data_IF_087861057046
#
_entry.id   IF_087861057046
#
_cell.length_a   1.000
_cell.length_b   1.000
_cell.length_c   1.000
_cell.angle_alpha   90.00
_cell.angle_beta   90.00
_cell.angle_gamma   90.00
#
_symmetry.space_group_name_H-M   'P 1'
#
loop_
_entity.id
_entity.type
_entity.pdbx_description
1 polymer ?
#
# COMPACT_ATOMS: atom_id res chain seq x y z
N UNK A 1 15.70 -10.56 -3.89
CA UNK A 1 14.56 -10.50 -2.64
C UNK A 1 13.51 -10.26 -4.35
N UNK A 2 12.41 -11.64 -4.21
CA UNK A 2 11.24 -11.19 -4.67
C UNK A 2 10.14 -10.44 -4.56
N UNK A 3 9.48 -10.32 -5.21
CA UNK A 3 8.06 -8.93 -5.28
C UNK A 3 6.76 -10.24 -4.98
N UNK A 4 6.59 -10.52 -3.93
CA UNK A 4 5.66 -11.74 -3.82
C UNK A 4 4.68 -10.64 -2.79
N UNK A 5 3.36 -10.55 -3.27
CA UNK A 5 2.55 -10.19 -2.03
C UNK A 5 1.15 -10.86 -2.27
N UNK A 6 0.47 -11.53 -1.47
CA UNK A 6 -0.61 -12.34 -0.83
C UNK A 6 -1.51 -11.29 -0.35
N UNK A 7 -2.38 -10.87 -1.14
CA UNK A 7 -3.59 -10.01 -0.27
C UNK A 7 -4.53 -10.79 1.41
N UNK A 8 -4.74 -12.31 0.44
CA UNK A 8 -5.37 -12.85 2.07
C UNK A 8 -5.10 -13.11 3.01
N UNK A 9 -3.27 -13.74 2.80
CA UNK A 9 -2.53 -13.60 4.03
C UNK A 9 -1.94 -12.47 5.02
N UNK A 10 -1.78 -11.32 4.41
CA UNK A 10 -1.54 -9.58 4.87
C UNK A 10 -2.56 -9.23 5.57
N UNK A 11 -3.67 -9.57 4.85
CA UNK A 11 -5.39 -9.12 5.58
C UNK A 11 -5.20 -9.95 6.66
N UNK A 12 -4.98 -11.29 6.77
CA UNK A 12 -4.96 -12.31 7.99
C UNK A 12 -4.42 -12.14 8.62
N UNK A 13 -2.92 -11.65 8.83
CA UNK A 13 -1.67 -11.33 9.61
C UNK A 13 -2.15 -9.54 10.37
N UNK A 14 -3.27 -8.72 8.94
CA UNK A 14 -3.47 -7.70 9.94
C UNK A 14 -4.51 -7.98 10.67
N UNK A 15 -5.61 -8.73 10.51
CA UNK A 15 -6.65 -8.91 11.76
C UNK A 15 -6.21 -9.48 13.06
N UNK A 16 -5.29 -10.75 12.71
CA UNK A 16 -4.54 -11.06 13.82
C UNK A 16 -3.71 -10.55 14.56
N UNK A 17 -2.81 -9.60 14.36
CA UNK A 17 -2.04 -8.39 14.57
C UNK A 17 -3.06 -7.40 15.41
N UNK A 18 -4.24 -7.30 14.58
CA UNK A 18 -5.36 -6.27 15.22
C UNK A 18 -5.70 -6.51 16.79
N UNK A 19 -6.26 -7.74 16.57
CA UNK A 19 -6.78 -8.26 17.76
C UNK A 19 -5.89 -8.70 19.14
N UNK A 20 -4.46 -8.93 18.46
CA UNK A 20 -3.88 -8.75 19.91
C UNK A 20 -3.41 -7.60 20.18
N UNK A 21 -3.73 -6.56 19.73
CA UNK A 21 -3.19 -5.17 19.96
C UNK A 21 -4.28 -4.47 20.84
N UNK A 22 -5.66 -5.00 20.03
CA UNK A 22 -7.01 -5.15 21.38
C UNK A 22 -7.10 -5.15 22.63
N UNK A 23 -6.64 -6.57 22.25
CA UNK A 23 -6.41 -7.40 23.50
C UNK A 23 -5.36 -6.76 24.96
N UNK A 24 -4.27 -6.60 24.11
CA UNK A 24 -3.76 -5.49 25.20
C UNK A 24 -3.89 -4.48 25.52
N UNK A 25 -4.15 -3.32 24.80
CA UNK A 25 -5.15 -2.46 25.17
C UNK A 25 -6.08 -2.47 26.35
N UNK A 26 -7.10 -3.26 25.74
CA UNK A 26 -8.12 -3.77 27.05
C UNK A 26 -7.32 -3.94 28.40
N UNK A 27 -6.68 -5.08 28.62
CA UNK A 27 -5.62 -5.19 29.22
C UNK A 27 -4.75 -4.23 30.05
N UNK A 28 -4.31 -3.30 29.49
CA UNK A 28 -3.64 -2.09 29.66
C UNK A 28 -4.59 -1.45 30.39
N UNK A 29 -5.80 -0.85 30.11
CA UNK A 29 -6.67 -0.11 30.22
C UNK A 29 -7.41 -0.87 32.10
N UNK A 30 -7.24 -1.99 32.19
CA UNK A 30 -7.64 -2.65 33.28
C UNK A 30 -6.90 -2.51 33.83
N UNK A 31 -5.33 -2.65 34.00
CA UNK A 31 -4.48 -1.94 35.00
C UNK A 31 -4.13 -0.78 35.52
N UNK A 32 -4.41 0.27 34.57
CA UNK A 32 -4.56 1.90 34.39
C UNK A 32 -5.98 1.93 35.59
N UNK A 33 -7.03 1.36 35.49
CA UNK A 33 -7.77 1.81 36.08
C UNK A 33 -7.82 0.93 37.94
N UNK A 34 -7.06 -0.87 37.71
CA UNK A 34 -6.51 -1.26 39.16
C UNK A 34 -5.57 -0.17 39.98
N UNK A 35 -4.70 0.61 39.04
CA UNK A 35 -3.89 1.34 39.45
C UNK A 35 -4.61 2.26 40.51
N UNK A 36 -4.91 3.19 39.75
CA UNK A 36 -5.86 4.73 40.07
C UNK A 36 -6.58 4.17 41.34
N UNK A 37 -7.33 3.09 41.01
CA UNK A 37 -8.08 2.48 42.66
C UNK A 37 -7.60 2.24 43.91
N UNK A 38 -5.95 1.22 43.17
CA UNK A 38 -5.17 0.97 44.79
C UNK A 38 -4.50 2.30 45.52
N UNK A 39 -4.48 3.52 44.23
CA UNK A 39 -3.69 4.92 44.41
C UNK A 39 -4.86 5.67 45.62
N UNK A 40 -6.07 5.32 45.15
CA UNK A 40 -7.22 6.27 46.07
C UNK A 40 -7.58 5.71 47.46
N UNK A 41 -7.28 4.19 47.94
CA UNK A 41 -7.37 3.84 48.43
C UNK A 41 -7.00 4.62 49.93
N UNK A 42 -8.32 4.71 50.55
CA UNK A 42 -7.54 5.29 51.45
C UNK A 42 -7.71 4.32 53.32
N UNK A 43 -7.33 3.03 53.22
CA UNK A 43 -7.24 2.18 53.88
C UNK A 43 -5.98 1.79 54.08
N UNK A 44 -5.07 1.66 52.75
CA UNK A 44 -3.92 1.23 52.91
C UNK A 44 -3.04 2.72 53.10
N UNK A 45 -2.39 2.56 54.39
CA UNK A 45 -1.56 3.46 55.07
C UNK A 45 -0.28 2.65 55.51
N UNK A 46 0.36 4.33 55.14
CA UNK A 46 2.40 3.36 55.82
C UNK A 46 3.15 3.60 54.60
N UNK A 47 4.45 4.25 55.07
CA UNK A 47 5.33 4.62 54.10
C UNK A 47 5.84 3.43 53.21
N UNK A 48 5.07 1.87 53.03
CA UNK A 48 5.86 1.11 52.27
C UNK A 48 4.37 1.11 51.13
N UNK A 49 3.47 1.37 51.02
CA UNK A 49 1.89 1.85 50.61
C UNK A 49 1.54 3.16 49.97
N UNK A 50 2.73 4.08 50.65
CA UNK A 50 2.82 5.60 49.98
C UNK A 50 3.78 4.84 48.65
N UNK A 51 5.36 4.48 48.85
CA UNK A 51 5.84 4.49 47.68
C UNK A 51 5.97 3.52 46.93
N UNK A 52 4.75 2.55 47.43
CA UNK A 52 4.31 1.41 45.90
C UNK A 52 3.21 2.66 45.26
N UNK A 53 1.90 3.24 46.15
CA UNK A 53 1.40 3.98 45.44
C UNK A 53 1.52 5.23 44.10
N UNK A 54 3.01 5.84 44.89
CA UNK A 54 3.89 6.82 44.30
C UNK A 54 4.35 5.78 42.93
N UNK A 55 5.33 4.83 42.73
CA UNK A 55 5.76 3.95 41.92
C UNK A 55 4.47 3.89 40.52
N UNK A 56 3.57 2.93 41.52
CA UNK A 56 2.93 2.93 40.25
C UNK A 56 2.07 3.79 39.43
N UNK A 57 1.91 5.05 40.17
CA UNK A 57 1.30 6.53 39.45
C UNK A 57 2.54 6.37 38.65
N UNK A 58 3.28 6.55 39.04
CA UNK A 58 4.26 7.54 38.42
C UNK A 58 5.38 7.19 37.16
N UNK A 59 5.48 5.87 37.44
CA UNK A 59 6.29 5.05 36.22
C UNK A 59 5.33 3.84 35.68
N UNK A 60 4.58 2.86 36.09
CA UNK A 60 3.98 2.03 35.37
C UNK A 60 2.46 2.52 34.42
N UNK A 61 1.82 3.70 35.32
CA UNK A 61 0.73 4.10 34.51
C UNK A 61 1.02 4.89 33.27
N UNK A 62 2.23 5.72 32.95
CA UNK A 62 2.72 5.95 32.40
C UNK A 62 3.33 5.38 30.74
N UNK A 63 3.68 3.83 31.52
CA UNK A 63 3.91 3.17 30.52
C UNK A 63 3.24 2.09 30.15
N UNK A 64 1.63 1.83 30.93
CA UNK A 64 0.69 1.36 30.15
C UNK A 64 -0.02 2.15 29.40
N UNK A 65 0.23 3.64 29.38
CA UNK A 65 -0.49 4.30 28.47
C UNK A 65 0.39 4.72 26.88
N UNK A 66 1.44 4.42 27.52
CA UNK A 66 2.61 4.33 26.34
C UNK A 66 2.24 3.21 25.42
N UNK A 67 2.04 1.95 26.01
CA UNK A 67 1.94 0.73 25.32
C UNK A 67 0.47 1.15 25.11
N UNK A 68 -0.54 1.32 25.40
CA UNK A 68 -1.65 1.70 24.40
C UNK A 68 -1.09 2.10 23.18
N UNK A 69 -0.83 3.76 23.70
CA UNK A 69 -0.26 4.12 21.80
C UNK A 69 0.11 4.12 21.12
N UNK A 70 1.55 2.65 21.52
CA UNK A 70 2.00 1.93 20.88
C UNK A 70 1.20 1.12 19.89
N UNK A 71 0.19 0.16 20.61
CA UNK A 71 -1.00 -0.55 19.77
C UNK A 71 -2.06 0.20 18.76
N UNK A 72 -2.30 1.38 19.43
CA UNK A 72 -2.90 1.82 18.72
C UNK A 72 -2.64 2.69 16.94
N UNK A 73 -1.14 3.10 17.11
CA UNK A 73 -0.47 2.86 15.97
C UNK A 73 -0.16 1.80 15.24
N UNK A 74 0.05 0.65 15.91
CA UNK A 74 0.18 -0.42 14.89
C UNK A 74 -0.71 -0.81 14.38
N UNK A 75 -2.19 -0.92 15.08
CA UNK A 75 -3.47 -0.74 14.55
C UNK A 75 -3.86 -0.36 13.15
N UNK A 76 -3.51 1.09 13.48
CA UNK A 76 -3.71 2.31 12.19
C UNK A 76 -2.54 1.48 10.86
N UNK A 77 -1.45 1.52 11.10
CA UNK A 77 -0.43 0.87 10.33
C UNK A 77 -0.51 -0.26 9.95
N UNK A 78 -0.87 -1.58 10.31
CA UNK A 78 -1.57 -2.58 10.03
C UNK A 78 -2.43 -2.23 8.99
N UNK A 79 -3.47 -1.65 9.10
CA UNK A 79 -4.57 -1.22 8.37
C UNK A 79 -4.50 -0.33 7.09
N UNK A 80 -3.30 0.45 7.19
CA UNK A 80 -3.16 1.50 6.01
C UNK A 80 -2.67 0.42 5.27
N UNK A 81 -1.48 -0.41 5.43
CA UNK A 81 -0.61 -0.96 4.69
C UNK A 81 -1.20 -1.75 3.45
N UNK A 82 -2.25 -2.70 3.50
CA UNK A 82 -3.02 -3.52 2.68
C UNK A 82 -3.88 -2.69 1.47
N UNK A 83 -4.70 -1.61 2.36
CA UNK A 83 -5.11 -0.45 1.80
C UNK A 83 -4.80 0.14 0.62
N UNK A 84 -3.38 0.51 1.14
CA UNK A 84 -2.00 1.48 0.64
C UNK A 84 -1.66 0.83 -0.89
N UNK A 85 -1.36 -0.29 -0.84
CA UNK A 85 -0.68 -1.90 -1.52
C UNK A 85 -2.27 -1.66 -2.27
N UNK A 86 -3.26 -1.82 -1.97
CA UNK A 86 -4.74 -2.07 -3.17
C UNK A 86 -4.86 -0.95 -3.52
N UNK A 87 -4.32 0.24 -3.21
CA UNK A 87 -4.63 1.50 -4.13
C UNK A 87 -3.64 2.66 -5.49
N UNK A 88 -2.55 1.62 -4.81
CA UNK A 88 -1.52 2.31 -5.39
C UNK A 88 -0.83 1.32 -6.26
N UNK A 89 -1.07 0.13 -5.88
CA UNK A 89 -0.33 -1.23 -7.23
C UNK A 89 -1.09 -1.70 -7.44
N UNK A 90 -1.85 -2.65 -7.12
CA UNK A 90 -2.97 -4.09 -7.33
C UNK A 90 -3.58 -4.40 -6.65
N UNK A 91 -4.95 -4.24 -6.89
CA UNK A 91 -6.29 -4.67 -6.31
C UNK A 91 -6.33 -6.63 -6.33
N UNK A 92 -5.40 -7.19 -6.63
CA UNK A 92 -5.10 -8.57 -6.75
C UNK A 92 -3.48 -8.80 -5.29
N UNK A 93 -3.66 -10.55 -5.65
CA UNK A 93 -2.13 -10.68 -5.40
C UNK A 93 -1.29 -10.71 -6.94
N UNK A 94 -0.02 -10.36 -5.74
CA UNK A 94 1.11 -9.56 -7.36
C UNK A 94 2.23 -10.81 -6.59
N UNK A 95 2.85 -11.33 -7.80
CA UNK A 95 3.82 -12.94 -8.28
C UNK A 95 4.90 -12.41 -8.85
N UNK A 96 5.56 -11.95 -8.93
CA UNK A 96 6.70 -11.66 -9.85
C UNK A 96 7.17 -12.67 -11.09
N UNK A 97 6.95 -13.88 -10.60
CA UNK A 97 7.42 -14.57 -11.39
C UNK A 97 6.39 -14.93 -12.79
N UNK A 98 4.89 -14.49 -12.05
CA UNK A 98 3.55 -14.43 -13.41
C UNK A 98 4.23 -13.01 -13.94
N UNK A 99 4.56 -12.24 -13.48
CA UNK A 99 4.74 -10.68 -13.81
C UNK A 99 5.54 -10.56 -15.30
N UNK A 100 6.66 -11.74 -14.99
CA UNK A 100 8.01 -11.89 -15.73
C UNK A 100 7.51 -12.39 -16.88
N UNK A 101 6.75 -13.10 -16.95
CA UNK A 101 5.99 -14.26 -17.85
C UNK A 101 5.08 -13.50 -18.91
N UNK A 102 4.23 -12.63 -18.22
CA UNK A 102 3.34 -12.02 -18.95
C UNK A 102 4.48 -11.24 -19.83
N UNK A 103 5.43 -10.45 -18.85
CA UNK A 103 6.81 -9.40 -19.93
C UNK A 103 7.13 -10.14 -21.00
N UNK A 104 7.42 -11.31 -20.65
CA UNK A 104 8.19 -12.48 -22.28
C UNK A 104 7.34 -12.48 -22.99
N UNK A 105 5.55 -12.98 -22.48
CA UNK A 105 4.58 -12.78 -23.39
C UNK A 105 4.63 -12.19 -24.45
N UNK A 106 4.37 -10.79 -24.07
CA UNK A 106 4.30 -9.74 -24.70
C UNK A 106 6.02 -9.25 -25.89
N UNK A 107 7.08 -9.76 -25.11
CA UNK A 107 8.22 -9.37 -25.86
C UNK A 107 8.52 -10.33 -26.77
N UNK A 108 8.20 -9.64 -27.91
CA UNK A 108 9.22 -10.09 -29.26
C UNK A 108 7.92 -10.01 -29.98
N UNK A 109 6.85 -10.12 -29.40
CA UNK A 109 5.29 -10.37 -30.05
C UNK A 109 5.66 -9.38 -31.21
N UNK A 110 5.06 -9.98 -32.30
CA UNK A 110 4.54 -8.72 -33.85
C UNK A 110 2.99 -8.25 -33.34
N UNK A 111 3.53 -7.06 -33.24
CA UNK A 111 2.26 -5.77 -33.58
C UNK A 111 1.58 -6.05 -34.30
N UNK A 112 0.28 -7.04 -34.37
CA UNK A 112 -0.72 -6.67 -35.36
C UNK A 112 -1.91 -5.69 -35.60
N UNK A 113 -1.39 -4.94 -36.14
CA UNK A 113 -2.57 -3.63 -36.23
C UNK A 113 -1.63 -2.49 -37.33
N UNK A 114 -2.69 -1.79 -37.39
CA UNK A 114 -2.66 -0.71 -38.69
C UNK A 114 -1.57 0.10 -38.29
N UNK A 115 -0.69 0.17 -38.76
CA UNK A 115 0.33 1.03 -38.84
C UNK A 115 0.07 2.25 -39.71
N UNK A 116 0.11 3.48 -38.73
CA UNK A 116 -0.18 5.18 -38.95
C UNK A 116 0.66 5.54 -38.98
N UNK A 117 1.39 6.52 -40.11
CA UNK A 117 2.35 7.68 -39.74
C UNK A 117 1.08 8.59 -40.11
N UNK A 118 1.23 9.47 -38.88
CA UNK A 118 0.41 11.06 -39.08
C UNK A 118 1.70 11.94 -39.30
N UNK A 119 1.48 12.98 -40.58
CA UNK A 119 2.22 13.92 -40.58
C UNK A 119 1.47 15.16 -40.76
N UNK A 120 1.93 16.72 -41.24
CA UNK A 120 1.23 18.39 -41.41
C UNK A 120 0.24 17.96 -42.56
N UNK A 121 -0.60 18.78 -42.24
CA UNK A 121 -1.54 19.12 -43.82
C UNK A 121 -0.96 19.74 -44.86
N UNK A 122 -0.14 20.87 -44.32
CA UNK A 122 1.01 21.12 -45.27
C UNK A 122 2.07 20.07 -46.51
N UNK A 123 1.74 19.27 -45.56
CA UNK A 123 2.88 18.48 -46.46
C UNK A 123 1.95 17.80 -47.77
N UNK A 124 0.62 17.82 -47.79
CA UNK A 124 -0.01 17.63 -49.00
C UNK A 124 0.40 18.45 -50.52
N UNK A 125 1.00 19.38 -50.00
CA UNK A 125 1.45 20.28 -51.30
C UNK A 125 2.38 20.23 -51.46
N UNK A 126 3.60 19.08 -51.35
CA UNK A 126 4.64 18.37 -51.89
C UNK A 126 4.25 17.57 -53.01
N UNK A 127 5.17 18.05 -54.25
CA UNK A 127 5.29 17.51 -55.27
C UNK A 127 4.90 16.01 -55.78
N UNK A 128 5.58 15.43 -54.79
CA UNK A 128 5.70 13.89 -54.89
C UNK A 128 4.93 13.14 -53.74
N UNK A 129 4.27 13.45 -53.09
CA UNK A 129 3.00 12.93 -51.78
C UNK A 129 2.42 11.97 -52.14
N UNK A 130 2.13 11.48 -53.03
CA UNK A 130 0.93 10.77 -53.89
C UNK A 130 2.26 9.37 -53.50
N UNK A 131 3.12 9.24 -54.35
CA UNK A 131 4.54 8.92 -54.65
C UNK A 131 5.04 8.08 -53.33
N UNK A 132 4.70 8.90 -52.18
CA UNK A 132 5.36 8.62 -51.12
C UNK A 132 4.12 7.73 -50.44
N UNK A 133 2.75 8.41 -50.35
CA UNK A 133 2.00 7.38 -49.96
C UNK A 133 1.67 6.30 -50.29
N UNK A 134 1.79 5.85 -51.57
CA UNK A 134 2.10 4.95 -51.97
C UNK A 134 3.21 4.01 -51.69
N UNK A 135 4.13 4.28 -52.07
CA UNK A 135 5.29 3.45 -51.36
C UNK A 135 4.81 2.81 -50.12
N UNK A 136 4.28 3.98 -49.12
CA UNK A 136 4.29 3.58 -47.77
C UNK A 136 3.20 2.39 -47.81
N UNK A 137 2.13 2.60 -48.26
CA UNK A 137 1.00 1.36 -48.43
C UNK A 137 1.87 0.24 -49.17
N UNK A 138 2.35 0.11 -50.48
CA UNK A 138 2.37 -0.98 -51.07
C UNK A 138 3.48 -1.60 -50.52
N UNK A 139 4.40 -0.61 -50.24
CA UNK A 139 6.19 -1.60 -49.58
C UNK A 139 5.88 -2.10 -48.45
N UNK A 140 5.39 -1.64 -47.21
CA UNK A 140 5.45 -0.92 -45.80
C UNK A 140 4.40 -1.25 -44.59
N UNK A 141 3.38 -1.43 -45.66
CA UNK A 141 1.22 -1.57 -45.27
C UNK A 141 1.08 -0.11 -44.48
N UNK A 142 1.71 0.91 -44.48
CA UNK A 142 2.00 2.17 -43.41
C UNK A 142 0.54 2.98 -44.11
N UNK A 143 -0.42 3.51 -43.60
CA UNK A 143 -1.36 3.79 -43.90
C UNK A 143 -0.59 5.76 -43.44
N UNK A 144 -0.80 6.64 -44.34
CA UNK A 144 -0.41 7.89 -43.88
C UNK A 144 -2.00 8.71 -43.79
N UNK A 145 -1.61 9.56 -42.62
CA UNK A 145 -2.99 10.38 -42.05
C UNK A 145 -2.50 11.77 -41.91
N UNK A 146 -2.98 12.75 -42.59
CA UNK A 146 -2.62 14.15 -42.07
C UNK A 146 -3.54 14.85 -41.30
N UNK A 147 -2.60 15.46 -39.85
CA UNK A 147 -3.09 16.20 -38.72
C UNK A 147 -2.94 17.58 -39.46
N UNK A 148 -4.53 18.39 -38.74
CA UNK A 148 -4.27 19.56 -38.91
C UNK A 148 -3.33 20.13 -38.07
N UNK A 149 -2.93 21.42 -38.52
CA UNK A 149 -1.84 22.34 -37.24
C UNK A 149 -2.61 22.94 -36.34
#
# INVERSE_FOLDING_TARGET
MSLNMYLGEVQAQTESMNAFCNATIQGMEQIIHSIDTFALDAVLQGQTYSSAKAYFLQTFRPLAQGIIYLCEKLIRQNDAFPRDFQSQVASTDVIEQEILEQIREIDGQLLEGKHILEIPVSNKNFRKIDKYIKRAKDKYDIEIRFREE
#
